data_IF_460007849458
#
_entry.id   IF_460007849458
#
_cell.length_a   1.000
_cell.length_b   1.000
_cell.length_c   1.000
_cell.angle_alpha   90.00
_cell.angle_beta   90.00
_cell.angle_gamma   90.00
#
_symmetry.space_group_name_H-M   'P 1'
#
loop_
_entity.id
_entity.type
_entity.pdbx_description
1 polymer ?
#
# COMPACT_ATOMS: atom_id res chain seq x y z
N UNK A 1 -7.64 -30.03 -20.82
CA UNK A 1 -6.91 -29.42 -21.13
C UNK A 1 -6.49 -28.25 -20.84
N UNK A 2 -6.55 -28.03 -19.73
CA UNK A 2 -6.27 -26.78 -18.98
C UNK A 2 -5.10 -26.52 -17.99
N UNK A 3 -3.57 -26.33 -18.53
CA UNK A 3 -2.50 -26.36 -17.89
C UNK A 3 -1.65 -25.34 -18.59
N UNK A 4 -2.16 -24.45 -18.77
CA UNK A 4 -1.64 -23.15 -19.44
C UNK A 4 -1.62 -21.42 -18.79
N UNK A 5 -2.35 -21.11 -17.78
CA UNK A 5 -2.81 -20.36 -17.26
C UNK A 5 -2.32 -19.89 -15.84
N UNK A 6 -1.71 -20.65 -15.29
CA UNK A 6 -0.50 -20.18 -14.21
C UNK A 6 0.48 -19.94 -14.02
N UNK A 7 1.41 -19.56 -15.67
CA UNK A 7 2.71 -19.03 -15.73
C UNK A 7 2.51 -17.93 -15.77
N UNK A 8 1.85 -16.29 -15.59
CA UNK A 8 2.39 -15.44 -15.82
C UNK A 8 2.58 -14.15 -14.47
N UNK A 9 2.10 -14.31 -13.50
CA UNK A 9 1.96 -13.80 -12.28
C UNK A 9 2.93 -13.47 -11.72
N UNK A 10 4.11 -14.63 -11.96
CA UNK A 10 5.23 -14.07 -11.35
C UNK A 10 6.17 -13.36 -11.84
N UNK A 11 6.22 -12.64 -13.16
CA UNK A 11 6.85 -11.86 -13.80
C UNK A 11 7.04 -10.04 -13.33
N UNK A 12 5.38 -9.85 -12.76
CA UNK A 12 5.57 -8.39 -12.28
C UNK A 12 6.43 -8.15 -11.17
N UNK A 13 7.40 -8.78 -10.01
CA UNK A 13 8.58 -8.77 -9.69
C UNK A 13 9.50 -7.72 -10.51
N UNK A 14 9.38 -6.53 -10.67
CA UNK A 14 10.38 -6.09 -11.38
C UNK A 14 11.55 -5.69 -10.23
N UNK A 15 12.36 -6.63 -10.66
CA UNK A 15 13.47 -6.80 -9.34
C UNK A 15 14.88 -5.38 -9.91
N UNK A 16 14.91 -4.27 -9.67
CA UNK A 16 15.48 -3.86 -10.09
C UNK A 16 17.02 -4.14 -9.34
N UNK A 17 17.66 -4.54 -10.19
CA UNK A 17 18.90 -4.92 -10.01
C UNK A 17 19.77 -3.61 -9.99
N UNK A 18 19.57 -2.56 -9.04
CA UNK A 18 20.93 -1.57 -9.14
C UNK A 18 22.03 -2.10 -8.62
N UNK A 19 23.01 -0.93 -9.55
CA UNK A 19 24.52 -1.07 -9.22
C UNK A 19 24.81 -0.70 -8.09
N UNK A 20 26.04 -1.56 -7.36
CA UNK A 20 26.47 -0.75 -6.31
C UNK A 20 27.39 0.61 -6.10
N UNK A 21 27.60 0.37 -7.64
CA UNK A 21 28.07 2.21 -8.04
C UNK A 21 26.66 3.46 -7.54
N UNK A 22 25.60 3.07 -8.03
CA UNK A 22 24.66 4.02 -8.25
C UNK A 22 24.29 4.24 -6.47
N UNK A 23 24.53 3.24 -5.56
CA UNK A 23 24.18 3.22 -3.84
C UNK A 23 25.03 4.55 -3.26
N UNK A 24 26.41 4.88 -3.86
CA UNK A 24 27.70 5.46 -3.70
C UNK A 24 27.07 6.92 -3.88
N UNK A 25 26.57 7.28 -5.11
CA UNK A 25 25.84 8.62 -4.98
C UNK A 25 24.34 8.92 -4.55
N UNK A 26 23.46 7.51 -3.57
CA UNK A 26 23.12 8.38 -2.78
C UNK A 26 23.41 9.39 -1.53
N UNK A 27 23.88 10.29 -1.33
CA UNK A 27 24.16 11.04 -0.20
C UNK A 27 23.25 10.83 0.35
N UNK A 28 22.91 10.56 1.25
CA UNK A 28 22.11 10.51 3.01
C UNK A 28 21.62 12.18 2.55
N UNK A 29 20.48 13.02 2.00
CA UNK A 29 20.27 13.97 2.31
C UNK A 29 19.41 14.10 3.67
N UNK A 30 20.41 14.49 4.36
CA UNK A 30 19.72 15.07 5.83
C UNK A 30 18.42 15.37 5.44
N UNK A 31 17.19 14.81 5.90
CA UNK A 31 16.14 15.83 5.41
C UNK A 31 15.87 17.07 6.12
N UNK A 32 15.68 18.10 5.95
CA UNK A 32 15.60 19.33 6.28
C UNK A 32 14.51 19.01 7.44
N UNK A 33 14.51 19.77 8.70
CA UNK A 33 14.03 19.96 9.87
C UNK A 33 12.39 19.96 9.62
N UNK A 34 12.14 20.29 8.45
CA UNK A 34 10.87 20.96 8.04
C UNK A 34 10.10 19.50 7.61
N UNK A 35 11.11 19.09 6.78
CA UNK A 35 10.62 17.82 5.81
C UNK A 35 10.38 16.46 6.73
N UNK A 36 11.20 16.24 7.56
CA UNK A 36 11.10 15.10 9.06
C UNK A 36 9.58 15.87 9.63
N UNK A 37 9.28 16.90 9.54
CA UNK A 37 7.82 17.17 10.37
C UNK A 37 6.96 16.70 9.48
N UNK A 38 6.62 17.49 8.23
CA UNK A 38 5.77 16.92 7.67
C UNK A 38 5.78 15.62 7.65
N UNK A 39 6.78 14.67 7.29
CA UNK A 39 6.81 13.24 7.25
C UNK A 39 5.73 12.36 8.31
N UNK A 40 6.22 13.12 9.81
CA UNK A 40 5.30 12.79 10.75
C UNK A 40 4.35 13.24 11.14
N UNK A 41 3.92 14.54 10.94
CA UNK A 41 2.52 14.80 10.66
C UNK A 41 1.66 13.79 9.40
N UNK A 42 2.25 14.04 8.14
CA UNK A 42 1.42 12.93 6.96
C UNK A 42 1.81 11.18 7.60
N UNK A 43 2.26 11.02 8.47
CA UNK A 43 1.99 9.66 9.05
C UNK A 43 1.48 9.45 9.90
N UNK A 44 0.74 10.23 10.59
CA UNK A 44 0.07 10.49 12.10
C UNK A 44 -1.48 10.43 11.16
N UNK A 45 -1.73 11.25 9.88
CA UNK A 45 -2.55 10.86 9.29
C UNK A 45 -3.13 9.93 8.77
N UNK A 46 -2.24 8.97 8.20
CA UNK A 46 -2.43 7.83 7.68
C UNK A 46 -2.83 7.03 8.39
N UNK A 47 -2.15 6.46 9.61
CA UNK A 47 -2.67 6.00 11.01
C UNK A 47 -3.94 6.08 11.13
N UNK A 48 -4.41 7.92 11.51
CA UNK A 48 -5.41 7.80 11.95
C UNK A 48 -6.85 7.10 10.56
N UNK A 49 -6.33 7.31 9.82
CA UNK A 49 -6.93 6.80 8.52
C UNK A 49 -7.09 5.98 9.00
N UNK A 50 -5.87 5.18 8.67
CA UNK A 50 -6.24 3.37 8.73
C UNK A 50 -7.03 3.00 9.67
N UNK A 51 -6.93 3.66 11.32
CA UNK A 51 -7.62 3.11 12.12
C UNK A 51 -9.18 3.18 12.18
N UNK A 52 -9.21 4.20 11.21
CA UNK A 52 -10.99 4.39 10.59
C UNK A 52 -11.73 3.68 10.06
N UNK A 53 -11.30 2.98 9.64
CA UNK A 53 -10.97 1.73 8.49
C UNK A 53 -12.30 0.67 9.43
N UNK A 54 -12.47 0.15 8.34
CA UNK A 54 -13.49 -1.16 9.11
C UNK A 54 -12.53 -2.37 9.19
N UNK A 55 -12.59 -3.18 9.95
CA UNK A 55 -11.50 -4.26 9.98
C UNK A 55 -10.57 -4.80 9.04
N UNK A 56 -12.00 -5.23 8.24
CA UNK A 56 -11.70 -5.89 6.72
C UNK A 56 -10.78 -5.60 5.84
N UNK A 57 -11.44 -3.85 5.80
CA UNK A 57 -10.44 -3.00 4.68
C UNK A 57 -8.62 -2.85 5.23
N UNK A 58 -8.87 -2.31 6.48
CA UNK A 58 -7.55 -2.37 7.17
C UNK A 58 -6.91 -3.71 6.90
N UNK A 59 -7.35 -5.12 7.03
CA UNK A 59 -6.35 -6.13 6.97
C UNK A 59 -6.38 -6.83 5.65
N UNK A 60 -6.70 -6.08 4.79
CA UNK A 60 -6.48 -6.03 3.18
C UNK A 60 -5.47 -5.34 2.51
N UNK A 61 -5.57 -3.96 3.33
CA UNK A 61 -4.52 -2.83 3.06
C UNK A 61 -3.25 -3.43 3.50
N UNK A 62 -2.67 -4.22 5.13
CA UNK A 62 -2.17 -4.85 5.89
C UNK A 62 -1.16 -5.51 4.66
N UNK A 63 -2.33 -6.63 3.93
CA UNK A 63 -1.41 -7.74 3.50
C UNK A 63 -0.84 -7.38 1.91
N UNK A 64 -1.88 -6.90 1.16
CA UNK A 64 -1.81 -5.96 -0.07
C UNK A 64 -0.79 -5.11 -0.09
N UNK A 65 -0.92 -4.10 0.24
CA UNK A 65 -0.13 -2.64 0.32
C UNK A 65 1.19 -2.91 1.24
N UNK A 66 1.02 -3.63 2.28
CA UNK A 66 2.48 -3.62 3.27
C UNK A 66 3.43 -4.50 3.08
N UNK A 67 2.12 -6.09 3.13
CA UNK A 67 3.09 -7.48 3.11
C UNK A 67 3.65 -7.94 1.45
N UNK A 68 2.90 -6.68 0.63
CA UNK A 68 2.67 -7.17 -0.97
C UNK A 68 1.80 -8.29 -1.59
N UNK A 69 1.29 -9.11 -0.57
CA UNK A 69 0.63 -9.54 -1.01
C UNK A 69 -0.28 -9.73 -2.43
N UNK A 70 -0.06 -10.69 -3.48
CA UNK A 70 -1.09 -10.85 -4.48
C UNK A 70 -2.55 -10.58 -4.28
N UNK A 71 -3.59 -9.79 -5.01
CA UNK A 71 -4.80 -9.74 -4.91
C UNK A 71 -5.64 -11.20 -4.41
N UNK A 72 -4.99 -12.46 -5.50
CA UNK A 72 -5.44 -13.88 -5.32
C UNK A 72 -5.14 -14.36 -4.22
N UNK A 73 -4.00 -14.07 -3.49
CA UNK A 73 -3.99 -14.40 -2.47
C UNK A 73 -4.67 -14.10 -0.96
N UNK A 74 -4.28 -12.58 -1.34
CA UNK A 74 -5.57 -12.10 -0.32
C UNK A 74 -6.82 -12.49 -0.21
N UNK A 75 -7.43 -12.45 -1.45
CA UNK A 75 -8.72 -12.77 -1.68
C UNK A 75 -8.54 -14.71 -0.74
N UNK A 76 -8.01 -15.50 -1.02
CA UNK A 76 -7.69 -16.68 -0.43
C UNK A 76 -8.25 -16.31 1.05
N UNK A 77 -7.00 -15.31 1.49
CA UNK A 77 -6.70 -15.47 3.08
C UNK A 77 -8.24 -14.99 3.64
N UNK A 78 -9.31 -13.80 3.11
CA UNK A 78 -9.98 -13.39 3.37
C UNK A 78 -11.34 -14.09 2.78
N UNK A 79 -11.18 -15.35 2.40
CA UNK A 79 -12.05 -16.24 1.64
C UNK A 79 -13.15 -15.26 1.14
N UNK A 80 -13.15 -15.03 -0.01
CA UNK A 80 -14.04 -13.79 -1.04
C UNK A 80 -13.17 -14.25 -2.30
N UNK A 81 -14.39 -13.99 -3.63
CA UNK A 81 -13.84 -13.97 -5.04
C UNK A 81 -13.10 -13.16 -5.06
N UNK A 82 -11.93 -13.12 -6.06
CA UNK A 82 -10.98 -12.39 -6.61
C UNK A 82 -11.88 -10.82 -7.15
N UNK A 83 -12.46 -11.08 -8.07
CA UNK A 83 -13.66 -9.87 -8.41
C UNK A 83 -14.24 -9.36 -6.92
N UNK A 84 -14.81 -9.71 -6.08
CA UNK A 84 -14.96 -8.72 -4.62
C UNK A 84 -13.39 -8.54 -4.03
N UNK A 85 -12.33 -9.03 -3.94
CA UNK A 85 -11.03 -8.19 -3.84
C UNK A 85 -10.77 -7.33 -4.05
N UNK A 86 -10.87 -6.89 -5.26
CA UNK A 86 -10.61 -6.03 -6.64
C UNK A 86 -11.71 -5.33 -6.30
N UNK A 87 -12.82 -5.22 -5.93
CA UNK A 87 -13.86 -4.18 -5.21
C UNK A 87 -13.40 -3.74 -4.10
N UNK A 88 -13.02 -4.31 -3.01
CA UNK A 88 -12.40 -4.35 -1.94
C UNK A 88 -11.63 -3.26 -1.70
N UNK A 89 -10.70 -3.81 -2.93
CA UNK A 89 -8.87 -2.58 -2.65
C UNK A 89 -9.75 -1.46 -3.10
N UNK A 90 -10.47 -1.32 -4.51
CA UNK A 90 -11.10 0.15 -4.61
C UNK A 90 -12.00 1.12 -3.92
N UNK A 91 -12.83 0.31 -2.46
CA UNK A 91 -13.47 0.72 -1.70
C UNK A 91 -12.75 1.15 -0.89
N UNK A 92 -11.74 0.52 -0.32
CA UNK A 92 -10.74 0.64 0.94
C UNK A 92 -9.80 2.02 0.59
N UNK A 93 -8.89 1.83 -0.39
CA UNK A 93 -8.42 2.90 -0.90
C UNK A 93 -9.65 4.26 -0.74
N UNK A 94 -10.36 3.82 -1.62
CA UNK A 94 -11.36 5.20 -2.04
C UNK A 94 -11.79 6.03 -0.03
N UNK A 95 -12.04 4.97 0.71
CA UNK A 95 -12.68 5.34 2.01
C UNK A 95 -11.33 6.18 2.87
N UNK A 96 -9.93 5.53 2.61
CA UNK A 96 -8.93 5.61 3.28
C UNK A 96 -8.19 7.43 2.72
N UNK A 97 -8.73 7.55 1.32
CA UNK A 97 -8.40 8.66 1.24
C UNK A 97 -9.09 10.04 1.34
N UNK A 98 -10.78 9.65 1.59
CA UNK A 98 -11.66 10.62 1.96
C UNK A 98 -11.32 10.90 3.38
N UNK A 99 -10.91 9.54 4.61
CA UNK A 99 -10.44 10.30 6.00
C UNK A 99 -9.54 11.09 6.20
N UNK A 100 -7.90 10.83 5.31
CA UNK A 100 -7.00 11.32 4.77
C UNK A 100 -7.18 13.43 4.67
N UNK A 101 -8.42 13.74 3.49
CA UNK A 101 -8.65 15.06 3.18
C UNK A 101 -9.65 15.07 4.17
N UNK A 102 -10.13 14.24 5.07
CA UNK A 102 -10.86 15.16 5.99
C UNK A 102 -10.42 15.93 7.22
N UNK A 103 -9.10 14.77 7.37
CA UNK A 103 -8.16 15.24 8.47
C UNK A 103 -7.21 16.16 7.95
N UNK A 104 -7.09 16.12 6.64
CA UNK A 104 -6.12 18.37 6.32
C UNK A 104 -7.22 19.04 6.20
N UNK A 105 -8.35 18.83 6.80
CA UNK A 105 -8.85 20.27 6.53
C UNK A 105 -9.16 20.74 7.73
N UNK A 106 -9.37 19.80 9.46
CA UNK A 106 -9.44 20.30 10.50
C UNK A 106 -7.85 20.97 10.97
N UNK A 107 -7.01 21.22 10.10
CA UNK A 107 -5.28 21.35 10.50
C UNK A 107 -5.31 22.64 10.02
N UNK A 108 -6.44 23.19 8.76
CA UNK A 108 -5.87 24.38 7.56
C UNK A 108 -6.80 25.46 8.21
#
# INVERSE_FOLDING_TARGET
>A
DNLRKARTDALTRKDRVLSLDALVDMKSETPEPWTLMNKVEQSHMIRNGLLSLLPRDRLFLKLHCFEGLPIREVAVILRISEGNAHSLKHRAIKRLKAKIDLDTKDTA
#
